data_IF_214319237335
#
_entry.id   IF_214319237335
#
_cell.length_a   1.000
_cell.length_b   1.000
_cell.length_c   1.000
_cell.angle_alpha   90.00
_cell.angle_beta   90.00
_cell.angle_gamma   90.00
#
_symmetry.space_group_name_H-M   'P 1'
#
loop_
_entity.id
_entity.type
_entity.pdbx_description
1 polymer ?
#
# COMPACT_ATOMS: atom_id res chain seq x y z
N UNK A 1 -54.10 -5.95 -73.71
CA UNK A 1 -53.67 -5.27 -72.85
C UNK A 1 -54.36 -5.44 -72.00
N UNK A 2 -54.76 -6.69 -71.61
CA UNK A 2 -56.27 -7.61 -70.29
C UNK A 2 -55.38 -8.89 -69.64
N UNK A 3 -54.18 -9.01 -70.12
CA UNK A 3 -53.46 -10.59 -69.58
C UNK A 3 -52.47 -9.85 -68.47
N UNK A 4 -51.84 -8.89 -68.58
CA UNK A 4 -50.42 -8.79 -67.62
C UNK A 4 -50.85 -8.05 -65.92
N UNK A 5 -51.97 -7.86 -66.27
CA UNK A 5 -52.11 -7.29 -64.77
C UNK A 5 -53.24 -8.35 -63.60
N UNK A 6 -53.07 -9.88 -63.95
CA UNK A 6 -53.69 -10.39 -63.25
C UNK A 6 -52.76 -11.25 -61.99
N UNK A 7 -51.03 -11.33 -63.16
CA UNK A 7 -50.15 -11.95 -62.47
C UNK A 7 -49.28 -10.66 -60.73
N UNK A 8 -49.55 -10.12 -61.04
CA UNK A 8 -49.04 -8.52 -60.21
C UNK A 8 -49.82 -9.11 -58.64
N UNK A 9 -50.95 -9.61 -58.64
CA UNK A 9 -50.84 -9.68 -57.30
C UNK A 9 -51.30 -11.03 -56.41
N UNK A 10 -50.25 -11.97 -56.96
CA UNK A 10 -50.55 -13.54 -56.21
C UNK A 10 -49.45 -13.52 -56.00
N UNK A 11 -48.22 -12.69 -55.60
CA UNK A 11 -47.06 -12.72 -54.82
C UNK A 11 -46.79 -12.03 -53.81
N UNK A 12 -47.89 -11.56 -53.05
CA UNK A 12 -48.18 -11.03 -51.98
C UNK A 12 -48.11 -10.97 -50.99
N UNK A 13 -48.13 -12.40 -50.78
CA UNK A 13 -48.49 -13.60 -49.75
C UNK A 13 -46.66 -14.53 -49.72
N UNK A 14 -45.94 -13.29 -49.55
CA UNK A 14 -44.56 -14.49 -48.67
C UNK A 14 -44.57 -14.35 -47.23
N UNK A 15 -44.81 -14.76 -46.68
CA UNK A 15 -44.82 -14.93 -45.10
C UNK A 15 -44.53 -13.75 -44.39
N UNK A 16 -45.29 -12.79 -43.61
CA UNK A 16 -44.76 -12.17 -42.21
C UNK A 16 -44.02 -13.24 -41.19
N UNK A 17 -42.59 -12.75 -41.45
CA UNK A 17 -42.26 -13.64 -40.91
C UNK A 17 -42.60 -13.12 -39.12
N UNK A 18 -43.26 -14.11 -38.34
CA UNK A 18 -43.40 -13.89 -36.85
C UNK A 18 -42.02 -13.14 -36.61
N UNK A 19 -41.67 -12.16 -36.44
CA UNK A 19 -40.49 -11.61 -35.43
C UNK A 19 -41.00 -11.70 -34.27
N UNK A 20 -40.68 -12.79 -33.68
CA UNK A 20 -40.87 -13.80 -32.20
C UNK A 20 -40.18 -12.69 -31.13
N UNK A 21 -41.23 -11.62 -30.77
CA UNK A 21 -41.11 -11.23 -29.63
C UNK A 21 -40.58 -12.42 -28.21
N UNK A 22 -39.82 -11.73 -27.78
CA UNK A 22 -38.86 -12.35 -26.52
C UNK A 22 -40.09 -12.66 -25.41
N UNK A 23 -40.26 -14.11 -24.91
CA UNK A 23 -41.42 -14.63 -23.90
C UNK A 23 -40.72 -13.81 -22.30
N UNK A 24 -41.75 -13.74 -22.07
CA UNK A 24 -41.52 -13.48 -20.71
C UNK A 24 -40.51 -14.26 -19.44
N UNK A 25 -40.88 -15.05 -19.78
CA UNK A 25 -40.05 -16.30 -19.16
C UNK A 25 -38.38 -16.11 -19.67
N UNK A 26 -38.35 -16.20 -20.77
CA UNK A 26 -36.95 -15.80 -21.59
C UNK A 26 -36.17 -14.61 -20.62
N UNK A 27 -37.12 -13.71 -20.74
CA UNK A 27 -36.60 -12.27 -20.14
C UNK A 27 -36.61 -12.95 -18.75
N UNK A 28 -37.29 -13.25 -17.83
CA UNK A 28 -36.78 -13.67 -16.43
C UNK A 28 -35.55 -14.63 -16.01
N UNK A 29 -35.44 -15.46 -17.34
CA UNK A 29 -34.15 -16.06 -16.94
C UNK A 29 -32.70 -15.21 -17.56
N UNK A 30 -33.06 -14.08 -18.63
CA UNK A 30 -31.71 -13.33 -18.92
C UNK A 30 -31.20 -12.45 -17.82
N UNK A 31 -32.31 -11.79 -17.05
CA UNK A 31 -32.56 -10.96 -15.91
C UNK A 31 -31.66 -11.97 -14.61
N UNK A 32 -31.96 -13.15 -14.25
CA UNK A 32 -31.37 -14.20 -13.06
C UNK A 32 -30.18 -14.48 -13.52
N UNK A 33 -29.58 -14.40 -14.73
CA UNK A 33 -28.26 -14.75 -15.41
C UNK A 33 -27.50 -13.88 -14.93
N UNK A 34 -28.33 -12.62 -15.80
CA UNK A 34 -27.04 -11.16 -15.57
C UNK A 34 -27.18 -10.41 -13.94
N UNK A 35 -27.90 -10.49 -13.38
CA UNK A 35 -27.74 -10.35 -11.37
C UNK A 35 -26.45 -11.41 -11.03
N UNK A 36 -26.62 -12.44 -11.34
CA UNK A 36 -25.74 -13.44 -10.80
C UNK A 36 -24.32 -13.01 -11.22
N UNK A 37 -24.08 -12.34 -12.57
CA UNK A 37 -22.65 -12.31 -13.06
C UNK A 37 -22.46 -10.57 -13.18
N UNK A 38 -23.63 -9.88 -12.20
CA UNK A 38 -23.50 -8.86 -12.10
C UNK A 38 -22.29 -8.52 -10.40
N UNK A 39 -23.04 -9.78 -9.64
CA UNK A 39 -22.80 -10.06 -8.69
C UNK A 39 -21.12 -10.51 -8.47
N UNK A 40 -20.84 -11.39 -9.01
CA UNK A 40 -19.40 -11.63 -9.15
C UNK A 40 -18.48 -10.98 -9.26
N UNK A 41 -19.05 -10.04 -10.53
CA UNK A 41 -17.75 -8.84 -11.02
C UNK A 41 -18.29 -7.70 -9.71
N UNK A 42 -18.95 -7.25 -9.46
CA UNK A 42 -18.58 -6.23 -7.61
C UNK A 42 -17.85 -6.64 -6.69
N UNK A 43 -18.40 -8.32 -6.59
CA UNK A 43 -17.36 -8.81 -5.56
C UNK A 43 -15.66 -8.55 -5.67
N UNK A 44 -15.57 -9.06 -7.07
CA UNK A 44 -14.21 -8.94 -7.56
C UNK A 44 -13.53 -7.63 -8.20
N UNK A 45 -14.20 -6.61 -8.44
CA UNK A 45 -14.01 -5.17 -8.48
C UNK A 45 -13.84 -4.54 -6.45
N UNK A 46 -14.56 -5.10 -5.36
CA UNK A 46 -14.08 -4.82 -4.12
C UNK A 46 -12.50 -4.86 -3.72
N UNK A 47 -12.24 -6.40 -4.16
CA UNK A 47 -11.02 -6.81 -3.92
C UNK A 47 -9.40 -6.40 -4.26
N UNK A 48 -10.17 -6.04 -6.35
CA UNK A 48 -9.12 -5.02 -6.79
C UNK A 48 -8.69 -3.43 -5.66
N UNK A 49 -9.42 -2.69 -5.99
CA UNK A 49 -9.87 -1.48 -4.99
C UNK A 49 -9.14 -1.48 -3.35
N UNK A 50 -9.24 -2.96 -2.68
CA UNK A 50 -8.31 -3.06 -1.37
C UNK A 50 -6.85 -2.86 -2.03
N UNK A 51 -7.02 -3.86 -3.18
CA UNK A 51 -5.61 -4.16 -3.08
C UNK A 51 -4.72 -2.96 -3.76
N UNK A 52 -5.16 -2.68 -4.40
CA UNK A 52 -4.40 -0.95 -5.12
C UNK A 52 -4.51 -0.09 -4.41
N UNK A 53 -5.31 0.07 -3.38
CA UNK A 53 -5.63 1.13 -2.07
C UNK A 53 -4.20 1.08 -1.24
N UNK A 54 -3.91 -0.43 -0.85
CA UNK A 54 -2.61 -1.54 -0.26
C UNK A 54 -1.12 -0.96 -1.21
N UNK A 55 -1.92 -1.07 -2.09
CA UNK A 55 -0.13 -1.01 -3.35
C UNK A 55 -0.23 0.56 -2.82
N UNK A 56 -0.94 1.22 -3.23
CA UNK A 56 -0.61 2.58 -3.17
C UNK A 56 0.21 3.28 -2.14
N UNK A 57 -0.69 2.43 -0.91
CA UNK A 57 0.19 2.97 0.27
C UNK A 57 1.49 2.33 0.50
N UNK A 58 1.77 1.26 0.05
CA UNK A 58 2.95 0.97 0.84
C UNK A 58 3.94 2.07 -0.31
N UNK A 59 3.71 2.07 -1.86
CA UNK A 59 4.51 2.88 -2.46
C UNK A 59 4.89 4.42 -1.97
N UNK A 60 3.99 4.81 -1.51
CA UNK A 60 4.05 5.93 -0.32
C UNK A 60 4.97 6.29 0.66
N UNK A 61 4.90 5.11 1.41
CA UNK A 61 5.51 4.20 2.27
C UNK A 61 7.43 4.86 1.87
N UNK A 62 6.91 3.93 0.96
CA UNK A 62 8.68 3.83 -0.07
C UNK A 62 9.17 4.82 -0.66
N UNK A 63 8.13 5.93 -1.13
CA UNK A 63 8.71 7.25 -1.48
C UNK A 63 9.23 8.32 -0.18
N UNK A 64 8.42 8.03 1.09
CA UNK A 64 8.98 8.76 1.80
C UNK A 64 10.11 8.56 2.41
N UNK A 65 10.36 7.37 2.44
CA UNK A 65 11.65 6.25 3.16
C UNK A 65 12.84 7.88 2.18
N UNK A 66 12.86 7.27 0.68
CA UNK A 66 13.38 7.84 -0.10
C UNK A 66 13.39 9.37 -0.05
N UNK A 67 12.63 9.80 0.30
CA UNK A 67 12.45 11.69 0.21
C UNK A 67 13.56 12.04 1.65
N UNK A 68 13.47 10.88 2.65
CA UNK A 68 14.25 11.18 3.67
C UNK A 68 15.62 10.52 3.40
N UNK A 69 15.93 9.79 2.27
CA UNK A 69 17.06 9.76 2.21
C UNK A 69 17.69 10.85 1.65
N UNK A 70 17.26 11.72 0.62
CA UNK A 70 17.65 12.69 -0.12
C UNK A 70 17.80 14.15 0.69
N UNK A 71 16.80 14.09 1.81
CA UNK A 71 16.90 15.04 2.67
C UNK A 71 18.30 15.62 3.61
N UNK A 72 18.79 14.01 4.13
CA UNK A 72 19.66 13.70 4.86
C UNK A 72 20.88 14.13 4.16
N UNK A 73 20.81 13.54 2.86
CA UNK A 73 21.81 13.99 1.83
C UNK A 73 22.22 15.31 1.07
N UNK A 74 21.24 16.27 1.57
CA UNK A 74 20.96 17.53 0.43
C UNK A 74 21.20 18.56 1.30
N UNK A 75 21.95 18.65 2.42
CA UNK A 75 22.27 19.50 3.36
C UNK A 75 21.11 20.85 3.61
N UNK A 76 20.08 19.95 4.10
CA UNK A 76 18.63 20.28 4.59
C UNK A 76 19.09 20.90 6.66
N UNK A 77 19.00 22.70 6.09
CA UNK A 77 19.23 23.23 7.44
C UNK A 77 17.76 22.66 8.52
N UNK A 78 17.94 21.91 9.23
CA UNK A 78 17.02 22.13 10.43
C UNK A 78 16.18 23.34 11.03
N UNK A 79 15.08 23.61 10.73
CA UNK A 79 14.83 25.25 11.16
C UNK A 79 14.44 25.31 12.58
N UNK A 80 14.95 24.58 13.41
CA UNK A 80 14.52 24.19 14.88
C UNK A 80 15.44 24.77 15.76
N UNK A 81 15.55 25.66 16.41
CA UNK A 81 16.74 25.97 17.11
C UNK A 81 17.72 25.23 18.14
N UNK A 82 16.98 24.47 18.31
CA UNK A 82 17.57 22.96 19.65
C UNK A 82 19.22 22.61 19.29
N UNK A 83 19.28 22.31 17.72
CA UNK A 83 20.54 21.58 17.22
C UNK A 83 21.49 22.56 17.54
N UNK A 84 22.74 21.86 18.08
CA UNK A 84 23.98 22.58 17.93
C UNK A 84 24.37 22.44 16.75
N UNK A 85 23.91 22.04 15.96
CA UNK A 85 24.69 21.46 14.24
C UNK A 85 23.52 21.24 13.30
N UNK A 86 23.23 22.51 12.97
CA UNK A 86 21.49 22.50 12.76
C UNK A 86 22.27 22.28 10.84
N UNK A 87 23.52 22.23 10.20
CA UNK A 87 23.74 21.59 8.94
C UNK A 87 24.06 20.01 9.21
N UNK A 88 24.32 18.75 10.58
CA UNK A 88 24.71 17.86 10.21
C UNK A 88 23.61 17.02 10.94
N UNK A 89 22.15 16.86 10.74
CA UNK A 89 21.20 16.80 11.23
C UNK A 89 20.83 15.57 10.65
N UNK A 90 20.92 14.29 11.15
CA UNK A 90 20.46 13.48 10.32
C UNK A 90 18.50 12.83 9.89
N UNK A 91 18.04 12.50 8.75
CA UNK A 91 16.30 12.49 8.58
C UNK A 91 16.45 11.11 8.69
N UNK A 92 15.03 10.77 9.06
CA UNK A 92 14.83 9.36 8.63
C UNK A 92 12.84 9.39 9.28
N UNK A 93 12.46 8.15 9.22
CA UNK A 93 11.23 7.88 9.47
C UNK A 93 10.91 7.14 10.35
N UNK A 94 10.39 7.29 11.39
CA UNK A 94 9.47 5.94 12.73
C UNK A 94 8.39 5.63 12.80
N UNK A 95 8.23 4.14 12.86
CA UNK A 95 7.01 3.72 12.28
C UNK A 95 7.11 2.97 13.86
N UNK A 96 5.61 2.68 14.51
CA UNK A 96 5.11 1.88 15.45
C UNK A 96 3.89 1.20 15.07
N UNK A 97 3.88 0.17 16.06
CA UNK A 97 2.23 -0.37 15.98
C UNK A 97 2.09 0.05 16.59
N UNK A 98 2.13 0.82 17.81
CA UNK A 98 1.16 1.54 18.44
C UNK A 98 0.61 2.86 17.62
N UNK A 99 -0.43 3.07 17.25
CA UNK A 99 -0.74 4.46 15.88
C UNK A 99 -0.26 3.46 15.14
N UNK A 100 -0.74 2.35 14.36
CA UNK A 100 0.08 1.32 13.17
C UNK A 100 -0.43 2.56 12.02
N UNK A 101 -1.52 3.25 11.98
CA UNK A 101 -1.45 4.08 10.56
C UNK A 101 -0.88 5.38 10.75
N UNK A 102 0.22 5.60 11.57
CA UNK A 102 1.12 6.88 11.54
C UNK A 102 2.46 6.63 11.19
N UNK A 103 3.27 7.61 10.33
CA UNK A 103 4.45 7.85 10.05
C UNK A 103 4.83 8.76 10.68
N UNK A 104 6.05 9.17 11.08
CA UNK A 104 6.43 9.92 11.78
C UNK A 104 7.80 9.85 11.39
N UNK A 105 7.75 11.34 10.35
CA UNK A 105 9.31 12.56 9.83
C UNK A 105 9.83 12.97 10.73
N UNK A 106 10.99 12.39 11.06
CA UNK A 106 11.89 12.83 12.00
C UNK A 106 13.43 13.56 11.86
N UNK A 107 14.19 14.51 12.91
CA UNK A 107 15.70 14.82 12.03
C UNK A 107 16.44 14.15 13.52
N UNK A 108 17.19 13.42 13.62
CA UNK A 108 18.23 13.42 14.32
C UNK A 108 19.00 13.88 14.66
N UNK A 109 18.93 14.70 15.98
CA UNK A 109 19.20 16.21 16.80
C UNK A 109 20.43 15.78 17.64
N UNK A 110 20.08 14.55 18.19
CA UNK A 110 21.10 14.16 19.43
C UNK A 110 22.32 13.22 18.92
N UNK A 111 21.99 12.73 17.49
CA UNK A 111 22.79 11.47 16.86
C UNK A 111 22.64 9.93 17.97
N UNK A 112 21.77 9.94 18.41
CA UNK A 112 21.01 8.59 19.26
C UNK A 112 21.30 7.67 18.32
N UNK A 113 20.30 8.05 16.84
CA UNK A 113 20.04 7.46 15.88
C UNK A 113 18.35 6.66 16.39
N UNK A 114 18.05 7.07 16.90
CA UNK A 114 16.80 6.67 17.04
C UNK A 114 15.50 7.76 16.97
N UNK A 115 14.34 8.09 17.48
CA UNK A 115 13.50 8.51 17.35
C UNK A 115 13.08 9.39 18.53
N UNK A 116 13.05 10.62 18.90
CA UNK A 116 12.38 10.89 20.34
C UNK A 116 11.32 12.02 19.85
N UNK A 117 10.40 11.82 20.78
CA UNK A 117 8.79 13.22 20.37
C UNK A 117 9.43 14.66 20.29
N UNK A 118 10.48 14.99 20.76
CA UNK A 118 10.78 16.76 20.35
C UNK A 118 11.51 16.68 18.96
N UNK A 119 11.74 15.23 18.48
CA UNK A 119 12.68 15.69 17.13
C UNK A 119 11.53 15.13 16.03
N UNK A 120 10.46 15.63 16.49
CA UNK A 120 9.39 15.13 14.80
C UNK A 120 9.18 16.11 14.50
N UNK A 121 9.21 16.29 12.78
CA UNK A 121 9.01 17.36 11.85
C UNK A 121 7.63 17.00 11.38
N UNK A 122 7.05 16.17 11.20
CA UNK A 122 5.84 15.54 10.38
C UNK A 122 5.58 14.49 10.79
N UNK A 123 4.18 14.32 11.15
CA UNK A 123 3.23 13.50 11.10
C UNK A 123 2.55 13.26 9.82
N UNK A 124 2.49 12.08 9.04
CA UNK A 124 1.26 11.62 8.31
C UNK A 124 0.57 9.99 8.57
N UNK A 125 -0.68 10.35 8.13
CA UNK A 125 -1.60 9.15 8.03
C UNK A 125 -1.73 8.39 7.16
N UNK A 126 -1.45 7.13 6.99
CA UNK A 126 -1.87 6.24 6.44
C UNK A 126 -2.95 6.25 5.88
N UNK A 127 -3.73 5.94 4.54
CA UNK A 127 -5.12 6.46 3.94
C UNK A 127 -5.72 4.85 3.73
N UNK A 128 -7.16 4.92 3.87
CA UNK A 128 -8.02 4.10 3.23
C UNK A 128 -7.76 3.10 4.20
N UNK A 129 -7.64 3.08 5.63
CA UNK A 129 -8.01 1.56 6.47
C UNK A 129 -6.84 1.04 6.12
N UNK A 130 -5.42 1.56 5.63
CA UNK A 130 -4.20 0.66 5.49
C UNK A 130 -3.76 0.89 7.63
N UNK A 131 -2.92 -0.20 7.75
CA UNK A 131 -1.74 -0.16 9.11
C UNK A 131 -0.92 -1.39 8.88
N UNK A 132 0.10 -0.89 9.74
CA UNK A 132 0.99 -1.52 9.64
C UNK A 132 0.89 -2.65 10.89
N UNK A 133 0.71 -3.90 10.50
CA UNK A 133 0.69 -5.00 11.11
C UNK A 133 2.08 -5.69 12.14
N UNK A 134 2.87 -5.70 11.35
CA UNK A 134 4.41 -6.42 11.22
C UNK A 134 5.66 -5.45 11.06
N UNK A 135 6.43 -5.14 11.56
CA UNK A 135 7.57 -4.85 11.53
C UNK A 135 8.62 -5.94 11.79
N UNK A 136 9.58 -6.40 11.09
CA UNK A 136 10.77 -7.05 11.27
C UNK A 136 12.51 -6.76 10.49
N UNK A 137 12.98 -7.58 11.51
CA UNK A 137 14.45 -7.54 10.62
C UNK A 137 15.00 -8.51 9.51
N UNK A 138 14.67 -9.47 9.80
CA UNK A 138 15.29 -10.73 8.97
C UNK A 138 14.03 -11.19 7.66
N UNK A 139 14.17 -11.62 6.76
CA UNK A 139 13.51 -12.08 5.62
C UNK A 139 12.79 -13.15 6.06
N UNK A 140 11.06 -13.12 6.18
CA UNK A 140 10.68 -13.99 6.68
C UNK A 140 8.88 -13.96 5.55
N UNK A 141 8.59 -14.51 4.47
CA UNK A 141 7.45 -15.00 4.45
C UNK A 141 6.59 -15.74 5.36
N UNK A 142 5.23 -15.47 5.47
CA UNK A 142 4.39 -14.30 5.28
C UNK A 142 4.37 -13.06 6.81
N UNK A 143 4.93 -13.25 7.74
CA UNK A 143 4.97 -12.71 9.01
C UNK A 143 6.62 -13.10 9.63
N UNK A 144 6.71 -12.17 10.43
CA UNK A 144 8.24 -12.21 11.40
C UNK A 144 8.11 -13.36 12.47
N UNK A 145 8.03 -14.64 12.07
CA UNK A 145 8.01 -15.54 12.85
C UNK A 145 9.42 -16.54 12.69
N UNK A 146 10.52 -16.29 12.88
CA UNK A 146 11.71 -17.30 13.21
C UNK A 146 12.52 -16.54 13.80
N UNK A 147 12.43 -17.57 15.05
CA UNK A 147 13.53 -16.66 16.10
C UNK A 147 13.07 -15.74 17.44
N UNK A 148 12.37 -15.07 16.69
CA UNK A 148 11.53 -14.03 17.92
C UNK A 148 10.24 -14.41 17.95
N UNK A 149 10.11 -15.05 19.62
CA UNK A 149 8.89 -14.84 20.39
C UNK A 149 8.85 -13.83 21.36
N UNK A 150 7.50 -13.42 21.56
CA UNK A 150 6.91 -12.55 22.78
C UNK A 150 7.19 -11.23 22.18
N UNK A 151 8.37 -10.65 23.82
CA UNK A 151 8.76 -9.74 23.96
C UNK A 151 10.11 -8.81 23.10
N UNK A 152 10.97 -9.83 22.80
CA UNK A 152 11.74 -9.90 21.22
C UNK A 152 11.48 -9.19 20.12
N UNK A 153 9.99 -9.53 19.85
CA UNK A 153 9.48 -8.88 18.43
C UNK A 153 9.61 -7.43 17.99
N UNK A 154 10.34 -6.68 17.05
CA UNK A 154 10.23 -5.52 17.27
C UNK A 154 9.02 -4.64 17.11
N UNK A 155 8.71 -3.68 17.65
CA UNK A 155 6.88 -3.05 17.59
C UNK A 155 7.07 -1.85 16.99
N UNK A 156 8.41 -1.49 16.81
CA UNK A 156 9.02 0.12 16.05
C UNK A 156 10.09 0.14 15.76
N UNK A 157 10.38 0.44 14.54
CA UNK A 157 11.55 0.72 14.26
C UNK A 157 11.93 2.07 13.29
N UNK A 158 13.25 2.57 13.34
CA UNK A 158 13.13 4.03 13.17
C UNK A 158 14.45 3.58 11.90
N UNK A 159 13.93 4.06 11.07
CA UNK A 159 14.77 4.39 9.22
C UNK A 159 15.73 5.77 9.28
N UNK A 160 16.86 5.91 9.84
CA UNK A 160 17.74 7.16 9.29
C UNK A 160 18.74 6.68 8.58
N UNK A 161 18.81 8.36 7.99
CA UNK A 161 20.17 8.15 6.96
C UNK A 161 20.69 9.27 7.15
N UNK A 162 22.15 9.45 7.32
CA UNK A 162 23.44 9.91 7.79
C UNK A 162 24.13 10.82 6.77
N UNK A 163 24.64 11.66 6.38
CA UNK A 163 25.49 12.35 5.36
C UNK A 163 26.92 11.66 6.20
N UNK A 164 28.06 11.23 5.34
CA UNK A 164 28.22 11.80 3.78
C UNK A 164 27.44 9.84 3.45
N UNK A 165 26.93 9.07 4.16
CA UNK A 165 26.48 7.60 3.52
C UNK A 165 25.26 7.34 3.25
N UNK A 166 25.60 6.92 2.19
CA UNK A 166 23.39 6.78 2.11
C UNK A 166 22.80 5.37 2.30
N UNK A 167 23.26 4.94 3.34
CA UNK A 167 23.13 3.62 4.25
C UNK A 167 22.27 3.74 4.51
N UNK A 168 21.27 3.30 4.78
CA UNK A 168 20.40 2.89 6.11
C UNK A 168 20.49 2.71 7.48
N UNK A 169 20.36 3.61 8.32
CA UNK A 169 20.93 3.11 10.03
C UNK A 169 19.05 2.46 10.25
N UNK A 170 19.01 1.21 10.66
CA UNK A 170 18.43 0.34 10.72
C UNK A 170 17.68 0.80 12.61
N UNK A 171 17.04 0.84 13.29
CA UNK A 171 17.10 0.95 14.43
C UNK A 171 15.68 0.26 15.49
N UNK A 172 15.67 -0.75 15.86
CA UNK A 172 14.02 -1.63 15.76
C UNK A 172 13.95 -1.70 17.47
N UNK A 173 13.11 -1.39 18.00
CA UNK A 173 13.01 -1.32 19.33
C UNK A 173 11.85 -2.70 20.10
N UNK A 174 11.53 -3.16 20.96
CA UNK A 174 11.24 -4.28 21.66
C UNK A 174 9.76 -3.57 22.04
N UNK A 175 8.93 -4.83 22.65
CA UNK A 175 7.71 -4.59 23.16
C UNK A 175 8.74 -4.29 25.39
N UNK A 176 9.97 -5.14 25.23
CA UNK A 176 10.49 -5.20 26.91
C UNK A 176 11.40 -3.80 26.39
N UNK A 177 11.45 -2.90 25.14
CA UNK A 177 12.91 -1.94 25.06
C UNK A 177 13.90 -2.40 25.20
N UNK A 178 13.91 -3.54 23.98
CA UNK A 178 15.45 -4.13 23.57
C UNK A 178 15.73 -3.76 22.43
N UNK A 179 16.68 -3.17 22.27
CA UNK A 179 16.87 -2.02 21.25
C UNK A 179 17.99 -3.16 20.14
N UNK A 180 17.76 -3.32 18.96
CA UNK A 180 18.39 -4.09 18.07
C UNK A 180 18.53 -3.45 16.57
N UNK A 181 19.89 -3.16 16.20
CA UNK A 181 20.24 -2.40 15.32
C UNK A 181 20.55 -3.03 13.85
N UNK A 182 20.98 -2.77 12.46
CA UNK A 182 21.40 -3.65 11.64
C UNK A 182 20.19 -4.49 10.90
N UNK A 183 20.32 -5.18 10.03
CA UNK A 183 19.68 -5.88 8.99
C UNK A 183 18.52 -5.92 8.32
N UNK A 184 17.75 -6.06 7.24
CA UNK A 184 17.16 -5.40 6.74
C UNK A 184 15.57 -5.07 7.47
N UNK A 185 15.39 -4.01 7.56
CA UNK A 185 13.40 -4.13 7.61
C UNK A 185 12.40 -4.09 6.40
N UNK A 186 11.73 -4.71 7.48
CA UNK A 186 10.06 -4.84 6.57
C UNK A 186 8.86 -4.83 7.29
N UNK A 187 8.51 -3.88 6.59
CA UNK A 187 7.01 -3.32 6.73
C UNK A 187 5.86 -4.12 6.27
N UNK A 188 5.36 -4.67 7.46
CA UNK A 188 4.34 -5.32 6.39
C UNK A 188 2.97 -4.36 6.92
N UNK A 189 2.41 -3.90 5.31
CA UNK A 189 0.94 -3.59 5.80
C UNK A 189 -0.19 -4.23 5.63
N UNK A 190 -1.10 -4.01 5.87
CA UNK A 190 -2.55 -4.82 5.56
C UNK A 190 -3.58 -4.00 5.40
N UNK A 191 -4.72 -4.58 4.71
CA UNK A 191 -5.99 -3.85 4.35
C UNK A 191 -6.66 -5.41 4.33
N UNK A 192 -7.83 -5.71 5.14
CA UNK A 192 -9.18 -6.50 5.13
C UNK A 192 -8.03 -8.04 4.46
N UNK A 193 -7.41 -8.29 5.06
CA UNK A 193 -6.41 -9.59 4.93
C UNK A 193 -5.48 -9.62 3.78
N UNK A 194 -5.60 -9.27 3.26
CA UNK A 194 -3.88 -8.31 2.14
C UNK A 194 -3.07 -8.05 2.96
N UNK A 195 -2.32 -8.37 2.38
CA UNK A 195 -0.83 -7.61 2.88
C UNK A 195 0.36 -7.08 1.98
N UNK A 196 0.60 -6.26 1.74
CA UNK A 196 2.03 -5.34 1.32
C UNK A 196 3.39 -5.52 2.03
N UNK A 197 4.85 -5.73 1.56
CA UNK A 197 5.44 -5.55 2.29
C UNK A 197 6.78 -4.54 1.58
N UNK A 198 7.01 -3.61 2.29
CA UNK A 198 7.88 -2.74 1.86
C UNK A 198 9.52 -3.05 2.76
N UNK A 199 10.02 -3.17 1.47
CA UNK A 199 11.38 -3.46 2.54
C UNK A 199 12.29 -2.89 2.03
N UNK A 200 13.32 -2.41 3.56
CA UNK A 200 14.68 -1.66 3.54
C UNK A 200 16.19 -2.17 3.86
N UNK A 201 16.71 -2.31 2.76
CA UNK A 201 18.39 -2.98 3.12
C UNK A 201 18.95 -1.91 3.81
N UNK A 202 20.08 -2.76 4.49
CA UNK A 202 20.87 -1.57 5.13
C UNK A 202 21.96 -0.60 4.44
N UNK A 203 21.89 -0.85 2.92
CA UNK A 203 22.59 -0.29 1.91
C UNK A 203 21.68 0.79 1.58
N UNK A 204 20.29 0.79 1.60
CA UNK A 204 20.00 2.16 1.37
C UNK A 204 18.49 1.79 0.63
N UNK A 205 18.51 0.32 -0.34
CA UNK A 205 17.86 -0.18 -1.02
C UNK A 205 16.83 -0.01 -0.30
N UNK A 206 15.29 0.71 -1.64
CA UNK A 206 14.16 0.51 -1.20
C UNK A 206 13.28 -0.32 -1.97
N UNK A 207 12.45 -1.12 -1.34
CA UNK A 207 11.58 -2.13 -2.45
C UNK A 207 10.32 -2.61 -1.77
N UNK A 208 9.38 -2.44 -2.68
CA UNK A 208 7.61 -2.99 -2.60
C UNK A 208 7.74 -4.17 -3.05
N UNK A 209 7.30 -5.01 -2.17
CA UNK A 209 7.16 -6.09 -2.16
C UNK A 209 5.70 -6.91 -1.74
N UNK A 210 4.89 -7.42 -3.01
CA UNK A 210 3.29 -7.68 -2.91
C UNK A 210 3.05 -8.79 -2.97
#
# INVERSE_FOLDING_TARGET
>A
MLTYFKYILSSVFSKSKRSKAFSLVELLIVMAIATIIMTAVVVQQNKWNENLSLRSQAYEVALMIRQAQIYSLGVREDVDNTAADKFNVGYGLYFSLIGSEKIVFFADRDNDKEYDPDEKIEEKKLKGGVKIEEVCRVNLEPSCSHGMTGNTKPKQVSILFLRPDPKAHLSFRSASGVLSTGGPAYLVLSLNGSKAVVKVEDNGQISVIN
#
